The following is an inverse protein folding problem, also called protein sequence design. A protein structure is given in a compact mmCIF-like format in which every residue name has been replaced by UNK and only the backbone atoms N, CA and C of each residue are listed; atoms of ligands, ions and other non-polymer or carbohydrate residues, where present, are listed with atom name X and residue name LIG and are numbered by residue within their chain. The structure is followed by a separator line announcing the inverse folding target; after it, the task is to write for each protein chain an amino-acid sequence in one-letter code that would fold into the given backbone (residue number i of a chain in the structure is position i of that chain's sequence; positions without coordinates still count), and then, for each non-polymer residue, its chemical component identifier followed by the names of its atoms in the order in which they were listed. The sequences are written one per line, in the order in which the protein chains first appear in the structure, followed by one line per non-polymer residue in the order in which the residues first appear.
data_IF_780477882362
#
_entry.id   IF_780477882362
#
_cell.length_a   1.000
_cell.length_b   1.000
_cell.length_c   1.000
_cell.angle_alpha   90.00
_cell.angle_beta   90.00
_cell.angle_gamma   90.00
#
_symmetry.space_group_name_H-M   'P 1'
#
loop_
_entity.id
_entity.type
_entity.pdbx_description
1 polymer ?
#
# COMPACT_ATOMS: atom_id res chain seq x y z
N UNK A 1 -13.86 -28.72 8.63
CA UNK A 1 -14.25 -27.19 8.82
C UNK A 1 -14.40 -26.30 9.92
N UNK A 2 -13.97 -26.25 11.07
CA UNK A 2 -13.85 -25.55 12.27
C UNK A 2 -12.50 -24.29 11.89
N UNK A 3 -11.76 -24.79 11.24
CA UNK A 3 -10.28 -24.29 11.13
C UNK A 3 -10.62 -23.22 10.09
N UNK A 4 -11.68 -23.41 8.65
CA UNK A 4 -11.86 -23.01 7.63
C UNK A 4 -13.10 -21.71 8.41
N UNK A 5 -13.93 -21.62 9.11
CA UNK A 5 -14.70 -20.93 9.35
C UNK A 5 -14.31 -19.67 10.80
N UNK A 6 -12.87 -20.02 11.49
CA UNK A 6 -12.12 -19.19 11.69
C UNK A 6 -11.57 -18.24 11.45
N UNK A 7 -10.84 -18.46 9.97
CA UNK A 7 -9.70 -18.04 8.85
C UNK A 7 -10.41 -16.83 8.61
N UNK A 8 -12.47 -17.53 8.01
CA UNK A 8 -13.48 -16.18 7.40
C UNK A 8 -13.89 -15.17 8.87
N UNK A 9 -13.62 -15.44 9.75
CA UNK A 9 -13.71 -14.67 11.04
C UNK A 9 -12.99 -13.78 11.68
N UNK A 10 -11.64 -13.77 10.53
CA UNK A 10 -10.34 -12.69 10.90
C UNK A 10 -10.83 -11.67 10.39
N UNK A 11 -10.99 -10.10 10.76
CA UNK A 11 -11.53 -8.91 10.47
C UNK A 11 -10.24 -8.90 9.11
N UNK A 12 -9.19 -9.14 9.32
CA UNK A 12 -8.42 -8.66 8.60
C UNK A 12 -8.57 -9.31 6.85
N UNK A 13 -8.65 -10.34 6.97
CA UNK A 13 -9.24 -11.84 6.17
C UNK A 13 -10.02 -10.99 5.48
N UNK A 14 -11.00 -10.87 5.84
CA UNK A 14 -12.55 -10.43 5.61
C UNK A 14 -12.37 -8.59 4.80
N UNK A 15 -11.79 -7.78 5.48
CA UNK A 15 -11.36 -6.48 5.21
C UNK A 15 -10.36 -6.59 3.93
N UNK A 16 -9.63 -7.43 3.71
CA UNK A 16 -8.56 -7.79 2.51
C UNK A 16 -9.61 -7.92 0.93
N UNK A 17 -10.04 -9.03 1.46
CA UNK A 17 -10.92 -9.73 0.98
C UNK A 17 -11.97 -8.52 -0.14
N UNK A 18 -12.16 -8.11 0.86
CA UNK A 18 -13.56 -6.80 0.30
C UNK A 18 -13.09 -5.42 -0.43
N UNK A 19 -11.32 -4.88 0.26
CA UNK A 19 -10.49 -4.41 -0.50
C UNK A 19 -10.43 -4.56 -1.89
N UNK A 20 -10.29 -6.24 -2.22
CA UNK A 20 -9.92 -6.54 -3.39
C UNK A 20 -11.07 -6.40 -4.64
N UNK A 21 -12.04 -7.12 -4.02
CA UNK A 21 -13.72 -7.32 -4.68
C UNK A 21 -13.62 -5.91 -5.10
N UNK A 22 -13.93 -5.10 -4.16
CA UNK A 22 -14.65 -3.78 -4.20
C UNK A 22 -13.78 -2.51 -5.43
N UNK A 23 -12.49 -2.77 -5.17
CA UNK A 23 -11.32 -2.34 -6.30
C UNK A 23 -11.70 -3.08 -7.46
N UNK A 24 -11.69 -3.77 -7.57
CA UNK A 24 -11.75 -5.08 -8.85
C UNK A 24 -13.22 -4.39 -9.47
N UNK A 25 -14.44 -4.70 -8.49
CA UNK A 25 -15.52 -4.26 -9.09
C UNK A 25 -15.26 -2.44 -10.20
N UNK A 26 -14.88 -1.70 -9.42
CA UNK A 26 -15.03 -0.35 -9.45
C UNK A 26 -14.19 -0.21 -10.79
N UNK A 27 -12.96 -1.09 -11.14
CA UNK A 27 -12.22 -0.85 -12.30
C UNK A 27 -12.57 -1.73 -13.14
N UNK A 28 -13.74 -2.71 -13.21
CA UNK A 28 -14.45 -3.74 -14.05
C UNK A 28 -15.40 -2.41 -14.94
N UNK A 29 -15.75 -1.88 -13.83
CA UNK A 29 -17.48 -1.01 -14.22
C UNK A 29 -16.82 0.34 -14.69
N UNK A 30 -15.60 0.47 -14.73
CA UNK A 30 -15.34 2.07 -15.54
C UNK A 30 -14.64 1.81 -16.52
N UNK A 31 -14.17 0.26 -16.68
CA UNK A 31 -13.70 0.07 -18.06
C UNK A 31 -14.82 -0.12 -19.24
N UNK A 32 -15.38 -1.02 -18.38
CA UNK A 32 -16.52 -1.66 -19.61
C UNK A 32 -17.94 0.18 -19.99
N UNK A 33 -17.91 0.69 -18.61
CA UNK A 33 -18.77 1.98 -18.63
C UNK A 33 -18.04 2.98 -19.61
N UNK A 34 -17.00 3.02 -19.85
CA UNK A 34 -15.95 4.01 -20.82
C UNK A 34 -15.88 3.63 -22.30
N UNK A 35 -16.46 2.31 -22.37
CA UNK A 35 -16.21 1.54 -23.71
C UNK A 35 -14.57 1.33 -23.87
N UNK A 36 -13.51 1.17 -23.19
CA UNK A 36 -12.44 1.62 -22.75
C UNK A 36 -11.84 -0.27 -23.59
N UNK A 37 -12.46 -1.68 -22.84
CA UNK A 37 -12.26 -2.68 -23.16
C UNK A 37 -13.99 -3.41 -23.01
N UNK A 38 -13.72 -4.62 -23.57
CA UNK A 38 -15.18 -5.10 -23.42
C UNK A 38 -15.37 -5.95 -22.55
N UNK A 39 -16.59 -6.41 -22.04
CA UNK A 39 -16.89 -6.99 -20.76
C UNK A 39 -16.13 -8.02 -20.13
N UNK A 40 -15.70 -8.85 -21.23
CA UNK A 40 -14.76 -10.01 -21.07
C UNK A 40 -13.23 -9.68 -20.22
N UNK A 41 -13.15 -9.08 -21.39
CA UNK A 41 -11.63 -7.94 -21.02
C UNK A 41 -11.56 -6.73 -20.02
N UNK A 42 -12.55 -5.96 -19.67
CA UNK A 42 -12.58 -5.70 -18.03
C UNK A 42 -12.41 -6.59 -17.12
N UNK A 43 -13.21 -7.56 -16.88
CA UNK A 43 -12.95 -8.44 -16.05
C UNK A 43 -11.51 -8.97 -16.04
N UNK A 44 -11.34 -9.90 -17.03
CA UNK A 44 -10.25 -10.70 -17.13
C UNK A 44 -8.99 -9.78 -16.35
N UNK A 45 -8.82 -8.53 -17.53
CA UNK A 45 -7.81 -7.73 -17.05
C UNK A 45 -8.12 -6.55 -15.72
N UNK A 46 -8.94 -6.32 -15.44
CA UNK A 46 -9.39 -5.43 -13.89
C UNK A 46 -8.76 -5.72 -12.83
N UNK A 47 -9.43 -7.37 -12.40
CA UNK A 47 -9.20 -8.60 -11.92
C UNK A 47 -7.67 -8.64 -11.42
N UNK A 48 -7.10 -9.14 -12.46
CA UNK A 48 -5.51 -9.63 -12.96
C UNK A 48 -4.90 -8.38 -12.02
N UNK A 49 -4.91 -7.20 -12.61
CA UNK A 49 -4.10 -5.84 -12.06
C UNK A 49 -4.09 -5.67 -11.08
N UNK A 50 -5.51 -5.75 -10.80
CA UNK A 50 -6.02 -4.72 -9.28
C UNK A 50 -5.44 -5.75 -7.70
N UNK A 51 -5.48 -7.42 -8.38
CA UNK A 51 -5.07 -8.18 -7.08
C UNK A 51 -4.07 -8.29 -7.67
N UNK A 52 -2.90 -8.49 -8.89
CA UNK A 52 -0.98 -8.30 -8.90
C UNK A 52 -0.88 -7.24 -7.92
N UNK A 53 -1.08 -5.84 -8.20
CA UNK A 53 -0.69 -4.66 -7.36
C UNK A 53 -0.59 -4.41 -5.64
N UNK A 54 -2.55 -5.33 -5.40
CA UNK A 54 -2.75 -4.99 -3.65
C UNK A 54 -1.94 -6.27 -3.45
N UNK A 55 -1.89 -7.36 -4.09
CA UNK A 55 -1.18 -8.64 -3.16
C UNK A 55 0.37 -8.25 -3.58
N UNK A 56 1.11 -7.10 -4.01
CA UNK A 56 2.54 -7.02 -4.32
C UNK A 56 2.71 -8.65 -5.01
N UNK A 57 2.20 -8.84 -5.93
CA UNK A 57 2.31 -9.90 -6.85
C UNK A 57 3.37 -9.34 -8.09
N UNK A 58 3.11 -7.77 -8.40
CA UNK A 58 3.91 -7.13 -9.75
C UNK A 58 3.59 -7.65 -10.91
N UNK A 59 2.98 -8.67 -11.00
CA UNK A 59 2.73 -9.09 -12.87
C UNK A 59 1.78 -8.00 -13.52
N UNK A 60 2.00 -7.31 -14.52
CA UNK A 60 0.79 -6.49 -15.44
C UNK A 60 0.53 -7.49 -16.68
N UNK A 61 -0.25 -7.76 -17.47
CA UNK A 61 -1.09 -8.23 -18.12
C UNK A 61 -2.06 -6.49 -19.32
N UNK A 62 -1.48 -5.97 -18.81
CA UNK A 62 -2.25 -4.62 -19.88
C UNK A 62 -1.77 -3.43 -19.70
N UNK A 63 -1.82 -2.63 -20.71
CA UNK A 63 -0.94 -1.29 -20.31
C UNK A 63 -2.12 -0.07 -19.41
N UNK A 64 -2.19 -0.60 -17.90
CA UNK A 64 -3.22 0.26 -17.19
C UNK A 64 -2.92 1.81 -17.44
N UNK A 65 -2.01 2.23 -18.12
CA UNK A 65 -1.64 3.73 -18.06
C UNK A 65 -2.68 4.21 -19.25
N UNK A 66 -3.25 3.48 -19.70
CA UNK A 66 -4.10 3.68 -21.00
C UNK A 66 -5.48 3.92 -20.53
N UNK A 67 -6.28 3.14 -19.69
CA UNK A 67 -7.46 2.76 -19.09
C UNK A 67 -8.23 3.87 -18.20
N UNK A 68 -7.47 5.26 -18.06
CA UNK A 68 -7.56 6.17 -18.38
C UNK A 68 -8.07 6.68 -16.21
N UNK A 69 -8.00 7.97 -16.18
CA UNK A 69 -6.90 8.55 -14.34
C UNK A 69 -7.71 7.82 -13.28
N UNK A 70 -8.94 7.02 -13.26
CA UNK A 70 -9.64 6.89 -12.71
C UNK A 70 -8.65 5.34 -11.69
N UNK A 71 -9.23 4.72 -13.06
CA UNK A 71 -8.02 3.62 -12.46
C UNK A 71 -6.43 3.26 -12.13
N UNK A 72 -5.70 4.27 -12.77
CA UNK A 72 -4.75 4.82 -12.62
C UNK A 72 -4.39 5.42 -10.70
N UNK A 73 -5.09 6.24 -10.49
CA UNK A 73 -5.06 6.87 -9.15
C UNK A 73 -5.55 5.51 -8.06
N UNK A 74 -6.43 4.70 -8.71
CA UNK A 74 -7.00 3.80 -8.20
C UNK A 74 -6.13 2.52 -7.40
N UNK A 75 -5.35 1.96 -8.29
CA UNK A 75 -4.10 1.38 -8.38
C UNK A 75 -2.86 1.90 -7.75
N UNK A 76 -2.74 3.40 -7.90
CA UNK A 76 -1.68 3.90 -6.90
C UNK A 76 -1.65 3.67 -5.99
N UNK A 77 -3.13 4.14 -5.41
CA UNK A 77 -3.44 4.40 -3.90
C UNK A 77 -3.34 2.84 -3.53
N UNK A 78 -3.73 1.76 -4.32
CA UNK A 78 -3.90 0.41 -4.28
C UNK A 78 -2.18 -0.35 -3.11
N UNK A 79 -1.29 0.27 -4.15
CA UNK A 79 0.31 0.25 -4.08
C UNK A 79 0.80 0.00 -2.49
N UNK A 80 0.15 1.08 -1.37
CA UNK A 80 0.35 1.37 -0.48
C UNK A 80 -0.42 0.26 0.65
N UNK A 81 -1.05 -0.51 0.03
CA UNK A 81 -1.99 -1.46 0.80
C UNK A 81 -1.15 -2.74 1.06
N UNK A 82 -0.77 -3.05 1.87
CA UNK A 82 -0.02 -4.79 1.94
C UNK A 82 -1.47 -5.56 2.43
N UNK A 83 -1.08 -6.72 2.60
CA UNK A 83 -1.33 -8.09 2.80
C UNK A 83 -2.27 -8.05 4.57
N UNK A 84 -2.38 -8.96 4.93
CA UNK A 84 -2.54 -9.48 5.98
C UNK A 84 -1.22 -9.46 7.14
N UNK A 85 -1.12 -9.28 8.30
CA UNK A 85 -0.51 -9.57 9.34
C UNK A 85 0.43 -11.42 9.48
N UNK A 86 1.86 -11.68 9.03
CA UNK A 86 2.11 -12.47 8.96
C UNK A 86 2.26 -12.76 7.28
N UNK A 87 2.04 -11.96 6.67
CA UNK A 87 2.06 -11.89 4.78
C UNK A 87 3.60 -11.63 4.90
N UNK A 88 4.03 -12.19 3.47
CA UNK A 88 5.31 -11.69 2.84
C UNK A 88 4.94 -10.12 2.25
N UNK A 89 3.96 -9.88 1.77
CA UNK A 89 3.86 -8.17 0.92
C UNK A 89 4.21 -7.29 2.29
N UNK A 90 4.81 -6.37 1.72
CA UNK A 90 5.42 -5.03 2.11
C UNK A 90 4.23 -3.92 1.85
N UNK A 91 4.62 -2.75 2.06
CA UNK A 91 3.17 -1.36 2.59
C UNK A 91 2.79 -1.64 3.64
N UNK A 92 1.90 -1.01 3.58
CA UNK A 92 1.08 -1.09 5.17
C UNK A 92 0.14 -1.88 5.59
N UNK A 93 0.21 -2.98 6.24
CA UNK A 93 -0.52 -4.02 6.66
C UNK A 93 -2.10 -3.47 7.10
N UNK A 94 -2.87 -4.34 6.47
CA UNK A 94 -4.42 -4.16 6.38
C UNK A 94 -4.57 -3.76 8.16
N UNK A 95 -4.11 -4.34 8.91
CA UNK A 95 -3.92 -4.35 10.57
C UNK A 95 -4.04 -3.04 10.97
N UNK A 96 -2.93 -2.35 10.56
CA UNK A 96 -2.44 -0.84 10.52
C UNK A 96 -3.84 -0.05 10.58
N UNK A 97 -4.29 -0.29 9.18
CA UNK A 97 -5.20 0.65 9.04
C UNK A 97 -6.48 0.49 9.50
N UNK A 98 -7.25 -0.96 10.00
CA UNK A 98 -8.24 -0.75 10.86
C UNK A 98 -7.81 -0.60 11.98
N UNK A 99 -7.01 -0.29 13.00
CA UNK A 99 -6.38 0.20 14.16
C UNK A 99 -6.52 1.49 13.93
N UNK A 100 -5.91 2.50 13.07
CA UNK A 100 -6.22 3.79 12.52
C UNK A 100 -7.71 4.05 12.62
N UNK A 101 -8.18 3.21 11.75
CA UNK A 101 -9.71 3.36 12.13
C UNK A 101 -10.85 3.46 12.99
N UNK A 102 -10.72 2.42 13.78
CA UNK A 102 -11.50 2.53 15.49
C UNK A 102 -10.74 3.49 15.90
N UNK A 103 -9.15 3.62 15.98
CA UNK A 103 -8.77 4.86 16.73
C UNK A 103 -9.61 6.40 16.34
N UNK A 104 -9.10 6.85 15.15
CA UNK A 104 -10.37 7.76 14.59
C UNK A 104 -11.68 7.45 15.33
N UNK A 105 -12.80 6.54 15.00
CA UNK A 105 -13.72 6.70 15.52
C UNK A 105 -13.91 6.85 16.82
N UNK A 106 -13.25 6.25 17.67
CA UNK A 106 -12.85 6.26 19.22
C UNK A 106 -12.99 7.91 19.54
N UNK A 107 -11.65 8.60 18.75
CA UNK A 107 -11.46 10.28 18.83
C UNK A 107 -12.83 11.05 18.63
N UNK A 108 -13.49 10.36 17.44
CA UNK A 108 -14.58 11.63 17.34
C UNK A 108 -16.21 11.03 18.31
N UNK A 109 -15.59 9.63 18.51
CA UNK A 109 -17.20 9.46 19.49
C UNK A 109 -16.80 10.61 20.82
N UNK A 110 -15.32 10.63 21.32
CA UNK A 110 -15.18 11.70 22.52
C UNK A 110 -15.41 13.16 21.89
N UNK A 111 -15.33 13.42 21.45
CA UNK A 111 -15.77 14.49 20.65
C UNK A 111 -17.10 14.62 20.71
N UNK A 112 -17.42 14.10 21.04
CA UNK A 112 -19.55 14.14 20.42
C UNK A 112 -19.70 13.91 22.19
N UNK A 113 -19.35 12.91 22.83
CA UNK A 113 -19.62 12.50 24.18
C UNK A 113 -18.01 12.64 25.29
N UNK A 114 -17.94 14.04 25.71
CA UNK A 114 -16.51 14.39 25.95
C UNK A 114 -16.47 13.66 27.44
N UNK A 115 -17.08 13.04 28.11
CA UNK A 115 -17.43 12.53 29.43
C UNK A 115 -17.36 11.01 28.88
N UNK A 116 -17.38 10.08 27.62
CA UNK A 116 -17.55 8.84 27.61
C UNK A 116 -16.40 8.56 27.47
N UNK A 117 -16.49 6.69 28.06
CA UNK A 117 -15.50 5.89 28.61
C UNK A 117 -15.10 5.16 27.05
N UNK A 118 -14.41 5.72 25.96
CA UNK A 118 -14.76 4.85 24.36
C UNK A 118 -13.12 4.21 24.39
N UNK A 119 -12.77 3.09 24.37
CA UNK A 119 -12.22 2.14 24.21
C UNK A 119 -12.10 1.20 23.20
N UNK A 120 -11.05 1.68 22.67
CA UNK A 120 -10.39 1.07 20.66
C UNK A 120 -10.34 -0.64 20.89
N UNK A 121 -11.07 -0.97 19.90
CA UNK A 121 -10.94 -2.56 20.38
C UNK A 121 -10.26 -3.37 18.68
N UNK A 122 -9.69 -4.40 18.34
CA UNK A 122 -9.38 -5.16 17.52
C UNK A 122 -9.61 -6.49 17.58
N UNK A 123 -10.10 -6.88 16.50
CA UNK A 123 -10.27 -8.72 16.94
C UNK A 123 -11.39 -8.89 18.32
N UNK A 124 -12.00 -8.14 19.00
CA UNK A 124 -13.13 -8.60 20.09
C UNK A 124 -11.75 -8.02 21.05
N UNK A 125 -10.19 -7.49 21.06
CA UNK A 125 -9.60 -7.02 22.16
C UNK A 125 -9.52 -5.85 22.38
N UNK A 126 -9.24 -5.36 23.77
CA UNK A 126 -8.68 -4.11 23.72
C UNK A 126 -7.61 -3.70 23.25
N UNK A 127 -7.59 -2.81 22.68
CA UNK A 127 -6.45 -2.44 22.28
C UNK A 127 -5.49 -1.58 23.27
N UNK A 128 -4.25 -1.63 23.26
CA UNK A 128 -3.60 -1.05 24.43
C UNK A 128 -2.98 0.34 23.34
N UNK A 129 -2.60 1.40 24.56
CA UNK A 129 -1.97 2.35 23.52
C UNK A 129 -0.66 2.30 23.08
N UNK A 130 0.20 1.71 23.81
CA UNK A 130 0.98 1.15 22.80
C UNK A 130 1.10 0.81 21.56
N UNK A 131 0.34 -0.03 21.09
CA UNK A 131 -0.14 -0.63 19.77
C UNK A 131 -0.70 0.54 19.34
N UNK A 132 -1.27 1.37 19.78
CA UNK A 132 -1.70 2.62 19.06
C UNK A 132 -0.74 3.50 18.24
N UNK A 133 -0.11 3.73 19.63
CA UNK A 133 1.38 4.67 19.30
C UNK A 133 2.15 4.03 18.09
N UNK A 134 2.92 2.75 18.07
CA UNK A 134 3.52 2.42 17.35
C UNK A 134 2.84 2.29 15.93
N UNK A 135 1.33 2.13 15.87
CA UNK A 135 1.18 2.16 14.40
C UNK A 135 0.90 3.74 13.42
N UNK A 136 1.00 4.15 15.18
CA UNK A 136 1.23 5.85 14.08
C UNK A 136 2.21 6.44 13.73
N UNK A 137 3.61 5.91 14.71
CA UNK A 137 4.74 6.16 14.45
C UNK A 137 4.96 5.79 13.10
N UNK A 138 4.86 4.22 13.17
CA UNK A 138 4.85 3.70 11.60
C UNK A 138 4.39 4.45 10.21
N UNK A 139 3.21 4.96 10.37
CA UNK A 139 2.99 5.58 9.27
C UNK A 139 3.52 7.19 9.12
N UNK A 140 3.66 7.74 10.36
CA UNK A 140 4.73 8.77 10.16
C UNK A 140 5.61 8.79 9.30
N UNK A 141 6.62 7.76 9.93
CA UNK A 141 7.75 7.44 9.05
C UNK A 141 7.61 7.08 7.54
N UNK A 142 6.46 6.14 7.23
CA UNK A 142 6.18 5.59 6.51
C UNK A 142 5.89 6.61 5.16
N UNK A 143 5.13 7.53 5.40
CA UNK A 143 4.90 8.83 4.52
C UNK A 143 5.89 9.71 4.36
N UNK A 144 6.89 9.97 5.55
CA UNK A 144 8.43 10.63 5.66
C UNK A 144 9.08 9.81 4.88
N UNK A 145 9.08 8.86 4.62
CA UNK A 145 10.27 8.02 3.61
C UNK A 145 9.93 8.18 2.42
N UNK A 146 8.53 8.21 1.64
CA UNK A 146 7.95 8.21 0.85
C UNK A 146 8.31 9.83 0.39
N UNK A 147 8.01 10.74 0.66
CA UNK A 147 8.46 12.20 0.58
C UNK A 147 9.47 11.84 0.16
N UNK A 148 10.51 11.62 1.24
CA UNK A 148 12.20 11.68 1.08
C UNK A 148 12.23 11.22 -0.26
N UNK A 149 12.22 9.90 -0.22
CA UNK A 149 12.60 8.84 -2.02
C UNK A 149 11.67 9.85 -2.93
N UNK A 150 10.55 10.16 -3.04
CA UNK A 150 10.01 10.92 -3.90
C UNK A 150 10.99 12.23 -4.21
N UNK A 151 11.84 13.02 -3.48
CA UNK A 151 12.72 14.13 -3.62
C UNK A 151 13.57 14.05 -4.26
N UNK A 152 14.55 12.59 -3.70
CA UNK A 152 15.68 12.22 -4.31
C UNK A 152 15.59 11.71 -5.73
N UNK A 153 14.54 11.06 -6.11
CA UNK A 153 14.36 10.65 -6.94
C UNK A 153 14.09 12.10 -8.15
N UNK A 154 12.91 13.01 -7.67
CA UNK A 154 12.85 14.34 -8.88
C UNK A 154 14.65 14.93 -8.97
N UNK A 155 15.20 14.81 -7.92
CA UNK A 155 16.67 15.23 -8.74
C UNK A 155 17.36 14.37 -9.59
N UNK A 156 16.86 13.45 -9.79
CA UNK A 156 17.43 12.53 -11.08
C UNK A 156 16.83 12.72 -12.41
N UNK A 157 16.15 13.78 -12.43
CA UNK A 157 15.69 14.35 -14.20
C UNK A 157 14.27 13.13 -14.74
N UNK A 158 13.55 12.23 -13.02
CA UNK A 158 12.88 11.82 -13.64
C UNK A 158 11.30 13.15 -13.43
N UNK A 159 10.34 12.54 -14.16
CA UNK A 159 9.23 13.39 -14.09
C UNK A 159 7.98 13.26 -13.23
N UNK A 160 7.61 14.23 -12.68
CA UNK A 160 6.34 14.36 -11.16
C UNK A 160 5.85 12.94 -10.92
N UNK A 161 4.91 12.28 -12.53
CA UNK A 161 4.37 11.32 -12.06
C UNK A 161 5.70 9.71 -11.93
N UNK A 162 6.25 9.77 -12.64
CA UNK A 162 7.54 8.23 -12.51
C UNK A 162 8.45 8.57 -11.64
N UNK A 163 8.85 9.79 -10.34
CA UNK A 163 9.15 9.86 -9.23
C UNK A 163 8.40 9.28 -8.41
N UNK A 164 7.20 10.01 -8.24
CA UNK A 164 6.14 9.24 -7.27
C UNK A 164 6.05 8.22 -7.37
N UNK A 165 5.29 7.35 -8.49
CA UNK A 165 4.93 6.22 -8.51
C UNK A 165 6.13 5.21 -8.59
N UNK A 166 7.31 5.34 -8.89
CA UNK A 166 8.71 4.88 -8.28
C UNK A 166 8.85 4.82 -6.62
N UNK A 167 8.55 5.89 -6.69
CA UNK A 167 8.83 5.92 -5.02
C UNK A 167 7.92 4.93 -4.12
N UNK A 168 6.61 5.19 -4.49
CA UNK A 168 5.50 4.01 -3.93
C UNK A 168 5.60 2.70 -4.19
N UNK A 169 5.89 2.13 -5.73
CA UNK A 169 6.51 0.94 -5.99
C UNK A 169 7.35 0.26 -5.18
N UNK A 170 8.39 1.14 -5.08
CA UNK A 170 9.84 0.79 -4.29
C UNK A 170 9.46 0.63 -2.77
N UNK A 171 8.88 1.45 -2.05
CA UNK A 171 8.70 0.80 -0.88
C UNK A 171 7.89 0.27 -0.75
N UNK A 172 6.72 -0.24 -1.41
CA UNK A 172 6.19 -0.72 -1.37
C UNK A 172 6.43 -2.72 -1.78
N UNK A 173 7.57 -2.40 -2.56
CA UNK A 173 7.76 -3.62 -2.95
C UNK A 173 6.53 -4.55 -4.18
N UNK A 174 6.35 -3.58 -5.15
CA UNK A 174 4.78 -3.76 -6.07
C UNK A 174 5.63 -4.50 -7.26
N UNK A 175 6.84 -3.63 -7.72
CA UNK A 175 7.08 -3.58 -9.04
C UNK A 175 6.51 -2.79 -10.15
N UNK A 176 5.85 -3.01 -10.40
CA UNK A 176 4.91 -1.61 -12.03
C UNK A 176 4.93 -0.68 -11.54
N UNK A 177 5.62 0.56 -12.06
CA UNK A 177 5.08 1.86 -11.96
C UNK A 177 4.28 2.56 -12.85
N UNK A 178 4.08 3.58 -12.51
CA UNK A 178 2.94 4.37 -13.81
C UNK A 178 4.14 5.26 -14.54
N UNK A 179 3.58 5.99 -15.41
CA UNK A 179 4.42 7.19 -16.45
C UNK A 179 4.73 6.03 -17.37
N UNK A 180 5.78 7.23 -18.49
CA UNK A 180 6.00 6.63 -19.96
C UNK A 180 7.35 5.77 -19.81
N UNK A 181 7.80 5.88 -18.53
CA UNK A 181 9.29 5.31 -18.49
C UNK A 181 9.49 3.87 -17.57
N UNK A 182 8.61 3.97 -16.50
CA UNK A 182 8.34 2.41 -15.53
C UNK A 182 7.07 2.31 -15.73
N UNK A 183 6.68 2.52 -16.36
CA UNK A 183 5.10 2.35 -16.26
C UNK A 183 4.65 0.71 -16.86
N UNK A 184 3.78 -0.14 -16.75
CA UNK A 184 2.82 -1.69 -16.80
C UNK A 184 4.43 -2.58 -18.01
N UNK A 185 4.46 -1.46 -19.29
CA UNK A 185 5.04 -2.14 -20.49
C UNK A 185 6.38 -2.02 -20.45
N UNK A 186 7.32 -0.95 -19.47
CA UNK A 186 8.37 -0.17 -19.66
C UNK A 186 8.97 -0.75 -18.68
N UNK A 187 10.45 -1.02 -17.96
CA UNK A 187 11.32 -1.75 -16.88
C UNK A 187 12.13 -0.07 -16.24
N UNK A 188 12.76 -0.79 -15.52
CA UNK A 188 13.70 0.20 -15.02
C UNK A 188 14.98 0.28 -15.54
N UNK A 189 15.09 -0.19 -16.39
CA UNK A 189 16.81 -0.48 -17.10
C UNK A 189 17.19 1.05 -17.47
N UNK A 190 16.34 1.72 -18.23
CA UNK A 190 16.18 3.24 -19.10
C UNK A 190 16.48 4.25 -18.10
N UNK A 191 16.56 4.48 -16.72
CA UNK A 191 16.44 5.21 -15.38
C UNK A 191 17.94 5.87 -15.54
N UNK A 192 18.33 6.70 -14.83
CA UNK A 192 19.49 6.88 -14.16
C UNK A 192 20.21 5.86 -13.03
N UNK A 193 21.63 5.87 -13.26
CA UNK A 193 22.37 4.95 -12.24
C UNK A 193 22.03 5.79 -10.46
N UNK A 194 22.16 6.68 -10.32
CA UNK A 194 21.57 7.29 -9.23
C UNK A 194 20.36 7.12 -9.19
N UNK A 195 19.53 7.07 -9.86
CA UNK A 195 17.91 7.02 -9.60
C UNK A 195 17.93 5.61 -9.20
N UNK A 196 18.96 4.21 -9.58
CA UNK A 196 18.40 3.00 -9.73
C UNK A 196 19.25 2.94 -8.23
N UNK A 197 20.14 3.23 -7.56
CA UNK A 197 20.41 3.13 -5.91
C UNK A 197 19.35 3.89 -5.20
N UNK A 198 18.57 4.81 -5.54
CA UNK A 198 17.94 5.31 -4.36
C UNK A 198 16.98 4.39 -4.52
N UNK A 199 16.06 3.47 -5.59
CA UNK A 199 15.29 2.36 -5.39
C UNK A 199 15.59 1.58 -4.67
N UNK A 200 17.37 0.68 -5.22
CA UNK A 200 17.61 -0.39 -3.71
C UNK A 200 17.67 0.01 -2.67
N UNK A 201 18.12 1.62 -2.39
CA UNK A 201 17.71 1.52 -0.61
C UNK A 201 16.14 1.41 -0.27
N UNK A 202 15.09 2.32 -1.51
CA UNK A 202 13.60 2.02 -0.53
C UNK A 202 13.21 0.85 -0.88
N UNK A 203 13.42 -0.30 -1.69
CA UNK A 203 13.10 -1.50 -1.63
C UNK A 203 13.72 -2.83 -0.65
N UNK A 204 15.18 -1.71 -0.08
CA UNK A 204 15.10 -2.74 1.08
C UNK A 204 14.61 -2.22 2.46
N UNK A 205 14.27 -0.50 2.35
CA UNK A 205 13.90 -0.29 3.62
C UNK A 205 12.07 -0.40 3.69
N UNK A 206 11.36 -1.20 2.69
CA UNK A 206 10.20 -1.31 2.33
C UNK A 206 9.50 -2.76 2.79
N UNK A 207 10.86 -3.86 2.31
CA UNK A 207 11.00 -5.00 2.79
C UNK A 207 11.47 -5.71 4.33
N UNK A 208 12.65 -4.87 4.49
CA UNK A 208 12.85 -4.97 6.65
C UNK A 208 12.08 -4.68 7.03
N UNK A 209 10.59 -4.02 7.31
CA UNK A 209 9.91 -3.27 7.88
C UNK A 209 10.66 -1.86 8.50
N UNK A 210 10.11 -0.71 7.93
CA UNK A 210 11.41 0.61 8.36
C UNK A 210 11.12 0.92 9.40
N UNK A 211 11.10 0.51 10.54
CA UNK A 211 11.69 1.15 11.63
C UNK A 211 12.18 -0.11 11.95
N UNK A 212 12.64 -1.35 11.70
CA UNK A 212 13.52 -2.10 12.44
C UNK A 212 15.00 -1.47 11.53
N UNK A 213 14.84 -0.97 10.00
CA UNK A 213 16.32 -0.47 9.42
C UNK A 213 16.61 0.80 10.12
N UNK A 214 15.80 1.78 10.49
CA UNK A 214 15.89 3.39 10.59
C UNK A 214 16.81 2.96 12.53
N UNK A 215 16.44 1.98 13.11
CA UNK A 215 16.87 1.56 14.30
C UNK A 215 18.19 1.11 14.56
N UNK A 216 18.90 0.78 13.12
CA UNK A 216 20.34 0.36 12.72
C UNK A 216 21.17 1.19 12.73
N UNK A 217 20.28 2.46 12.47
CA UNK A 217 21.07 4.13 11.89
C UNK A 217 21.54 5.20 13.30
N UNK A 218 20.60 4.18 14.66
CA UNK A 218 20.45 4.99 15.83
C UNK A 218 21.99 4.75 16.41
N UNK A 219 23.07 5.70 16.89
CA UNK A 219 24.22 5.49 17.95
C UNK A 219 23.71 4.44 18.96
N UNK A 220 22.66 4.57 19.82
CA UNK A 220 22.56 3.64 21.23
C UNK A 220 22.25 2.56 20.70
N UNK A 221 22.14 1.85 18.94
CA UNK A 221 22.29 0.23 18.84
C UNK A 221 23.06 -0.37 18.89
N UNK A 222 24.32 0.48 18.47
CA UNK A 222 25.85 0.29 18.59
C UNK A 222 26.74 -0.21 19.94
N UNK A 223 25.83 0.28 20.80
CA UNK A 223 26.29 1.04 21.80
C UNK A 223 26.08 0.06 23.35
N UNK A 224 25.39 -0.96 23.08
CA UNK A 224 24.61 -1.62 23.73
C UNK A 224 25.20 -3.34 23.69
#
# INVERSE_FOLDING_TARGET
ERKFKKILNDTQIATFIYLILASSILVIFYLWFNDIKNIEESIRLGLFNVISIITGTGYTTDNFNLWGPFPIYLLFFGMFIGGCAGSTTCGIKIFRFQILFETLKNQLHKLLHPHGVFVPHYNHKKLENEVITSVMGFFFVFILSFIVITLLLSTTELDFVTSLSAAATSLANVGPGLGNTIGPENHFGDISIAAKWILIFSMLLGRLELLTVLVIFLPAFWRN
#
